data_IF_515724390450
#
_entry.id   IF_515724390450
#
_cell.length_a   1.000
_cell.length_b   1.000
_cell.length_c   1.000
_cell.angle_alpha   90.00
_cell.angle_beta   90.00
_cell.angle_gamma   90.00
#
_symmetry.space_group_name_H-M   'P 1'
#
loop_
_entity.id
_entity.type
_entity.pdbx_description
1 polymer ?
#
# COMPACT_ATOMS: atom_id res chain seq x y z
N UNK A 1 27.38 -0.09 -0.59
CA UNK A 1 26.45 0.48 -1.00
C UNK A 1 24.96 0.21 0.14
N UNK A 2 24.66 1.12 0.61
CA UNK A 2 23.48 1.26 1.67
C UNK A 2 22.27 0.53 1.39
N UNK A 3 21.43 -0.14 2.25
CA UNK A 3 20.06 -0.78 1.94
C UNK A 3 19.16 0.64 1.54
N UNK A 4 19.46 1.76 1.80
CA UNK A 4 18.97 2.83 1.24
C UNK A 4 19.04 3.24 -0.46
N UNK A 5 20.15 2.97 -0.60
CA UNK A 5 20.23 3.36 -1.98
C UNK A 5 20.23 1.88 -3.08
N UNK A 6 19.89 0.62 -2.70
CA UNK A 6 19.31 -0.21 -3.18
C UNK A 6 18.17 0.01 -3.66
N UNK A 7 17.20 0.55 -2.12
CA UNK A 7 16.20 0.53 -2.35
C UNK A 7 15.79 1.31 -3.82
N UNK A 8 16.51 2.88 -3.22
CA UNK A 8 16.19 3.71 -4.29
C UNK A 8 16.39 3.43 -5.60
N UNK A 9 17.66 3.00 -5.89
CA UNK A 9 17.58 2.22 -7.61
C UNK A 9 17.37 0.93 -7.98
N UNK A 10 16.10 0.04 -7.19
CA UNK A 10 15.30 -0.55 -7.54
C UNK A 10 14.13 0.05 -7.96
N UNK A 11 13.60 1.02 -7.06
CA UNK A 11 12.28 1.99 -7.36
C UNK A 11 12.57 2.77 -8.66
N UNK A 12 13.81 3.43 -9.03
CA UNK A 12 14.12 4.27 -10.43
C UNK A 12 14.53 3.19 -11.27
N UNK A 13 14.66 2.02 -10.99
CA UNK A 13 15.27 1.50 -12.27
C UNK A 13 16.69 1.14 -12.91
N UNK A 14 17.36 2.08 -11.60
CA UNK A 14 18.74 2.84 -12.00
C UNK A 14 19.53 2.01 -11.39
N UNK A 15 19.91 0.52 -12.60
CA UNK A 15 20.92 -0.48 -12.67
C UNK A 15 21.41 -1.12 -11.22
N UNK A 16 20.20 -1.74 -10.14
CA UNK A 16 20.52 -2.12 -8.74
C UNK A 16 21.67 -3.02 -8.29
N UNK A 17 22.09 -2.77 -7.79
CA UNK A 17 23.33 -3.75 -7.31
C UNK A 17 22.38 -5.52 -7.11
N UNK A 18 21.62 -5.98 -6.50
CA UNK A 18 20.63 -6.85 -5.97
C UNK A 18 19.23 -6.14 -6.21
N UNK A 19 18.19 -7.10 -5.78
CA UNK A 19 16.79 -7.11 -5.68
C UNK A 19 16.87 -6.06 -3.85
N UNK A 20 15.72 -5.42 -3.61
CA UNK A 20 15.39 -5.00 -2.54
C UNK A 20 14.40 -6.17 -1.57
N UNK A 21 14.93 -5.93 -0.41
CA UNK A 21 14.35 -7.00 0.49
C UNK A 21 13.61 -6.47 1.53
N UNK A 22 12.51 -6.95 2.12
CA UNK A 22 11.66 -6.58 2.94
C UNK A 22 10.75 -7.41 3.43
N UNK A 23 11.72 -8.31 4.45
CA UNK A 23 11.44 -9.67 5.45
C UNK A 23 11.32 -9.12 6.94
N UNK A 24 10.89 -9.55 7.58
CA UNK A 24 10.26 -9.43 9.09
C UNK A 24 10.71 -9.97 10.13
N UNK A 25 11.10 -10.24 11.12
CA UNK A 25 11.39 -11.31 12.25
C UNK A 25 12.59 -11.65 12.18
N UNK A 26 13.98 -10.70 11.79
CA UNK A 26 15.26 -10.62 12.07
C UNK A 26 15.76 -11.01 10.69
N UNK A 27 15.39 -11.55 9.79
CA UNK A 27 15.52 -11.42 8.07
C UNK A 27 16.14 -9.98 7.44
N UNK A 28 16.09 -10.10 6.19
CA UNK A 28 16.62 -9.31 5.74
C UNK A 28 15.73 -7.81 5.35
N UNK A 29 16.12 -6.29 5.80
CA UNK A 29 15.36 -5.86 5.34
C UNK A 29 16.14 -4.22 5.08
N UNK A 30 15.50 -3.96 4.35
CA UNK A 30 16.07 -3.00 3.07
C UNK A 30 15.21 -1.66 4.15
N UNK A 31 14.02 -1.72 4.77
CA UNK A 31 13.32 -0.60 4.83
C UNK A 31 12.91 -0.09 6.46
N UNK A 32 12.40 1.34 6.46
CA UNK A 32 12.67 1.81 8.20
C UNK A 32 10.89 2.13 7.55
N UNK A 33 10.19 1.49 8.33
CA UNK A 33 8.78 2.05 8.08
C UNK A 33 8.12 2.83 9.38
N UNK A 34 7.22 3.89 9.09
CA UNK A 34 6.72 4.63 10.78
C UNK A 34 5.59 5.20 10.02
N UNK A 35 4.43 5.57 10.97
CA UNK A 35 3.49 5.76 11.19
C UNK A 35 3.47 6.92 12.00
N UNK A 36 2.51 8.37 11.80
CA UNK A 36 2.30 9.31 12.66
C UNK A 36 1.60 8.46 13.82
N UNK A 37 1.60 9.12 15.24
CA UNK A 37 1.00 8.72 16.44
C UNK A 37 -0.06 8.84 16.62
N UNK A 38 -1.25 8.31 16.85
CA UNK A 38 -2.66 8.73 17.28
C UNK A 38 -2.90 10.42 17.59
N UNK A 39 -3.90 10.60 17.34
CA UNK A 39 -4.09 12.25 18.81
C UNK A 39 -4.20 11.35 19.62
N UNK A 40 -3.91 12.28 20.63
CA UNK A 40 -3.91 12.51 22.26
C UNK A 40 -5.43 12.69 22.67
N UNK A 41 -6.56 13.36 21.83
CA UNK A 41 -7.53 13.55 22.00
C UNK A 41 -8.75 12.51 21.72
N UNK A 42 -8.20 11.31 21.00
CA UNK A 42 -9.29 10.74 21.01
C UNK A 42 -8.89 9.21 21.05
N UNK A 43 -9.53 8.28 21.62
CA UNK A 43 -9.45 6.64 22.05
C UNK A 43 -10.34 5.12 21.44
N UNK A 44 -9.16 4.65 20.83
CA UNK A 44 -10.39 3.99 20.14
C UNK A 44 -11.90 3.09 21.16
N UNK A 45 -12.25 2.93 20.71
CA UNK A 45 -13.46 1.66 21.22
C UNK A 45 -13.38 1.05 20.95
N UNK A 46 -13.83 -0.12 21.80
CA UNK A 46 -13.71 -1.51 21.26
C UNK A 46 -14.36 -2.31 22.34
N UNK A 47 -15.56 -3.27 21.52
CA UNK A 47 -16.36 -4.05 22.47
C UNK A 47 -16.44 -5.34 21.71
N UNK A 48 -17.22 -6.09 22.09
CA UNK A 48 -17.65 -7.93 21.82
C UNK A 48 -18.48 -7.64 21.70
N UNK A 49 -19.86 -8.31 20.50
CA UNK A 49 -21.27 -9.10 20.79
C UNK A 49 -21.21 -10.44 20.46
N UNK A 50 -20.85 -11.63 21.34
CA UNK A 50 -21.05 -12.75 20.77
C UNK A 50 -20.40 -13.16 20.13
N UNK A 51 -19.66 -13.42 18.37
CA UNK A 51 -18.59 -13.87 17.67
C UNK A 51 -18.10 -12.60 17.17
N UNK A 52 -18.55 -11.10 17.56
CA UNK A 52 -18.45 -9.48 16.49
C UNK A 52 -17.51 -8.82 17.43
N UNK A 53 -16.31 -8.65 17.04
CA UNK A 53 -15.59 -7.70 18.04
C UNK A 53 -15.81 -6.17 16.72
N UNK A 54 -16.33 -5.17 17.57
CA UNK A 54 -16.64 -3.84 16.84
C UNK A 54 -15.77 -3.01 17.41
N UNK A 55 -14.92 -2.29 16.74
CA UNK A 55 -14.17 -0.93 17.34
C UNK A 55 -14.03 0.20 16.03
N UNK A 56 -13.84 1.41 16.85
CA UNK A 56 -13.83 2.66 16.07
C UNK A 56 -12.56 3.66 15.65
N UNK A 57 -12.23 4.16 14.45
CA UNK A 57 -11.34 4.48 13.64
C UNK A 57 -11.82 6.06 14.11
N UNK A 58 -10.47 6.45 13.90
CA UNK A 58 -10.37 8.02 14.40
C UNK A 58 -11.16 8.93 12.98
N UNK A 59 -11.48 8.50 12.31
CA UNK A 59 -12.98 8.84 10.86
C UNK A 59 -14.07 9.03 11.13
N UNK A 60 -14.23 8.37 12.57
CA UNK A 60 -15.68 8.08 12.96
C UNK A 60 -16.42 6.80 12.51
N UNK A 61 -15.81 6.33 12.36
CA UNK A 61 -16.66 5.14 11.85
C UNK A 61 -16.28 4.05 12.83
N UNK A 62 -17.34 3.09 12.48
CA UNK A 62 -17.56 1.99 13.80
C UNK A 62 -17.41 0.48 12.47
N UNK A 63 -16.46 -0.03 12.84
CA UNK A 63 -15.82 -1.38 12.15
C UNK A 63 -16.37 -2.72 12.99
N UNK A 64 -16.44 -3.93 12.33
CA UNK A 64 -16.46 -5.00 12.77
C UNK A 64 -16.17 -6.00 12.18
N UNK A 65 -15.53 -6.91 12.78
CA UNK A 65 -15.03 -8.17 12.47
C UNK A 65 -15.06 -9.67 13.33
N UNK A 66 -14.93 -10.90 12.27
CA UNK A 66 -15.44 -11.94 13.57
C UNK A 66 -14.27 -12.38 14.67
N UNK A 67 -14.24 -12.40 16.12
CA UNK A 67 -13.28 -12.98 16.81
C UNK A 67 -12.50 -13.73 16.20
N UNK A 68 -12.77 -14.47 15.73
CA UNK A 68 -11.70 -15.87 14.90
C UNK A 68 -11.35 -15.56 13.47
N UNK A 69 -11.83 -14.77 13.05
CA UNK A 69 -11.29 -14.97 11.43
C UNK A 69 -10.00 -13.55 11.63
N UNK A 70 -9.63 -12.81 11.00
CA UNK A 70 -8.32 -12.10 10.06
C UNK A 70 -8.14 -10.94 10.99
N UNK A 71 -7.42 -9.71 10.94
CA UNK A 71 -7.17 -9.25 11.63
C UNK A 71 -7.68 -7.77 10.69
N UNK A 72 -8.36 -7.58 9.52
CA UNK A 72 -9.38 -6.91 9.02
C UNK A 72 -10.43 -6.50 9.47
N UNK A 73 -11.17 -5.56 9.37
CA UNK A 73 -12.74 -5.70 9.40
C UNK A 73 -13.42 -5.38 8.60
N UNK A 74 -14.67 -4.71 8.29
CA UNK A 74 -15.70 -3.82 7.29
C UNK A 74 -16.17 -2.76 8.30
N UNK A 75 -16.24 -1.88 7.50
CA UNK A 75 -17.16 -1.10 7.90
C UNK A 75 -18.96 -1.17 8.59
N UNK A 76 -19.31 -1.30 9.98
CA UNK A 76 -20.22 -1.41 10.54
C UNK A 76 -21.29 -0.38 9.78
N UNK A 77 -20.67 0.99 10.92
CA UNK A 77 -21.45 2.07 10.38
C UNK A 77 -20.61 2.79 10.15
N UNK A 78 -20.57 3.86 8.67
CA UNK A 78 -19.63 5.03 8.36
C UNK A 78 -20.31 6.25 8.97
N UNK A 79 -19.25 7.10 9.18
CA UNK A 79 -18.98 8.48 9.73
C UNK A 79 -20.08 9.22 8.85
N UNK A 80 -20.09 9.02 7.50
CA UNK A 80 -21.27 9.91 6.84
C UNK A 80 -22.03 9.03 6.29
N UNK A 81 -22.49 8.65 6.75
CA UNK A 81 -24.05 7.64 6.54
C UNK A 81 -25.38 8.43 5.71
N UNK A 82 -25.62 9.81 5.94
CA UNK A 82 -26.27 10.83 5.51
C UNK A 82 -25.23 11.95 5.03
N UNK A 83 -25.28 12.37 4.09
CA UNK A 83 -24.96 13.54 3.09
C UNK A 83 -24.89 14.96 3.43
N UNK A 84 -25.98 15.16 4.74
CA UNK A 84 -26.46 16.19 5.68
C UNK A 84 -25.57 15.98 6.64
N UNK A 85 -24.73 15.22 7.21
CA UNK A 85 -23.49 15.55 7.63
C UNK A 85 -22.22 16.43 7.43
N UNK A 86 -21.94 16.23 5.86
CA UNK A 86 -20.94 16.76 5.63
C UNK A 86 -20.26 17.83 6.00
N UNK A 87 -21.57 18.57 5.50
CA UNK A 87 -21.19 20.14 6.20
C UNK A 87 -20.23 20.16 7.56
N UNK A 88 -21.13 19.09 8.50
CA UNK A 88 -20.55 19.22 10.12
C UNK A 88 -18.96 18.76 10.21
N UNK A 89 -19.51 17.62 9.60
CA UNK A 89 -18.56 16.58 9.20
C UNK A 89 -16.75 17.53 9.23
N UNK A 90 -15.92 16.85 10.99
CA UNK A 90 -14.79 17.16 11.00
C UNK A 90 -13.83 16.38 10.53
N UNK A 91 -12.64 16.56 9.53
CA UNK A 91 -11.90 15.63 9.13
C UNK A 91 -11.20 15.24 10.52
N UNK A 92 -10.15 14.13 11.05
CA UNK A 92 -9.41 13.53 11.82
C UNK A 92 -8.23 14.84 11.82
N UNK A 93 -7.25 15.29 13.39
CA UNK A 93 -6.34 16.08 13.10
C UNK A 93 -4.91 15.53 12.33
N UNK A 94 -4.60 14.41 11.52
CA UNK A 94 -3.60 13.54 10.99
C UNK A 94 -2.63 14.69 10.41
N UNK A 95 -2.92 16.25 10.08
CA UNK A 95 -1.75 17.24 9.83
C UNK A 95 -1.20 17.81 11.11
N UNK A 96 -1.41 17.37 12.31
CA UNK A 96 -1.12 18.06 13.56
C UNK A 96 0.41 17.18 13.73
N UNK A 97 1.58 18.12 13.17
CA UNK A 97 3.08 18.20 13.35
C UNK A 97 3.04 17.52 14.64
N UNK A 98 2.82 17.73 15.54
CA UNK A 98 3.27 16.66 16.86
C UNK A 98 3.16 15.06 16.66
N UNK A 99 1.98 14.74 16.21
CA UNK A 99 1.69 13.35 15.48
C UNK A 99 3.07 12.85 15.12
N UNK A 100 3.67 13.25 14.57
CA UNK A 100 5.33 13.17 13.71
C UNK A 100 6.51 13.12 14.66
N UNK A 101 6.53 13.26 15.97
CA UNK A 101 7.54 13.76 16.50
C UNK A 101 8.43 12.04 16.79
N UNK A 102 7.24 11.20 16.72
CA UNK A 102 8.10 9.63 16.73
C UNK A 102 8.85 9.17 15.33
N UNK A 103 8.30 9.54 14.04
CA UNK A 103 8.49 9.23 12.90
C UNK A 103 9.98 10.17 12.58
N UNK A 104 10.18 11.40 13.06
CA UNK A 104 11.33 12.58 13.27
C UNK A 104 12.38 11.67 13.67
N UNK A 105 11.75 11.50 14.76
CA UNK A 105 12.93 10.65 15.69
C UNK A 105 13.51 9.74 15.23
N UNK A 106 12.43 8.59 14.48
CA UNK A 106 12.99 7.32 13.83
C UNK A 106 13.60 7.36 12.44
N UNK A 107 13.17 8.14 11.95
CA UNK A 107 14.23 8.77 10.32
C UNK A 107 15.31 8.81 10.72
N UNK A 108 15.59 10.06 11.87
CA UNK A 108 16.72 10.88 12.17
C UNK A 108 17.78 9.50 12.56
N UNK A 109 17.39 8.53 13.45
CA UNK A 109 18.43 7.83 13.66
C UNK A 109 18.74 6.34 12.33
N UNK A 110 17.83 6.40 11.91
CA UNK A 110 17.96 5.42 10.55
C UNK A 110 18.60 6.12 9.63
N UNK A 111 19.91 5.85 9.25
CA UNK A 111 20.46 6.03 7.56
C UNK A 111 20.95 5.56 6.97
N UNK A 112 20.67 4.19 7.32
CA UNK A 112 20.95 2.96 6.32
C UNK A 112 19.95 2.46 5.49
N UNK A 113 18.63 2.73 6.03
CA UNK A 113 18.15 1.61 5.34
C UNK A 113 16.47 2.92 4.79
N UNK A 114 15.77 2.59 3.83
CA UNK A 114 14.78 3.10 2.93
C UNK A 114 13.65 3.47 3.99
N UNK A 115 13.62 5.16 4.26
CA UNK A 115 12.54 5.30 5.23
C UNK A 115 11.45 5.62 4.69
N UNK A 116 9.90 5.01 5.37
CA UNK A 116 8.60 4.80 4.41
C UNK A 116 7.71 5.45 5.39
N UNK A 117 6.82 6.72 5.25
CA UNK A 117 6.01 6.84 5.94
C UNK A 117 4.47 6.28 4.90
N UNK A 118 3.67 5.74 6.06
CA UNK A 118 2.38 4.72 5.50
C UNK A 118 1.24 6.38 5.65
N UNK A 119 1.00 6.09 4.51
CA UNK A 119 -0.25 6.89 4.36
C UNK A 119 -2.03 6.54 5.18
N UNK A 120 -2.68 6.70 5.47
CA UNK A 120 -4.18 5.93 5.59
C UNK A 120 -4.75 6.05 4.66
N UNK A 121 -4.55 5.93 3.28
CA UNK A 121 -5.07 5.39 2.38
C UNK A 121 -4.87 6.63 1.32
N UNK A 122 -5.49 6.83 -0.05
CA UNK A 122 -5.70 7.80 -0.98
C UNK A 122 -7.41 7.94 -0.99
N UNK A 123 -7.64 8.75 -1.90
CA UNK A 123 -9.15 9.31 -1.19
C UNK A 123 -10.28 8.43 -1.76
N UNK A 124 -9.71 7.49 -2.61
CA UNK A 124 -11.08 5.69 -3.02
C UNK A 124 -10.78 5.08 -1.62
N UNK A 125 -10.40 4.96 -1.06
CA UNK A 125 -9.57 4.09 0.46
C UNK A 125 -10.19 4.61 2.00
N UNK A 126 -10.17 6.05 1.58
CA UNK A 126 -10.65 6.56 3.09
C UNK A 126 -12.13 6.89 2.97
N UNK A 127 -12.75 7.56 1.51
CA UNK A 127 -13.85 8.08 1.17
C UNK A 127 -14.88 6.45 1.25
N UNK A 128 -14.50 5.76 0.68
CA UNK A 128 -15.73 4.35 0.61
C UNK A 128 -15.33 3.82 2.09
N UNK A 129 -14.76 4.18 2.91
CA UNK A 129 -15.33 3.89 4.37
C UNK A 129 -15.75 4.93 5.07
N UNK A 130 -15.53 6.13 4.87
CA UNK A 130 -16.87 6.92 5.24
C UNK A 130 -18.10 7.15 4.47
N UNK A 131 -18.24 6.35 3.99
CA UNK A 131 -19.77 6.29 2.99
C UNK A 131 -20.24 4.79 3.12
N UNK A 132 -19.48 3.87 3.49
CA UNK A 132 -19.61 2.36 3.58
C UNK A 132 -19.83 1.89 1.35
N UNK A 133 -19.08 1.09 1.57
CA UNK A 133 -18.85 0.65 -0.28
C UNK A 133 -19.69 1.12 -0.73
N UNK A 134 -21.36 0.55 -0.42
CA UNK A 134 -22.02 0.10 -1.45
C UNK A 134 -22.64 1.73 -1.75
N UNK A 135 -22.86 2.69 -0.92
CA UNK A 135 -23.32 3.79 -0.87
C UNK A 135 -22.25 4.57 -1.69
N UNK A 136 -21.10 4.89 -1.41
CA UNK A 136 -20.02 5.28 -2.29
C UNK A 136 -19.82 4.98 -3.60
N UNK A 137 -20.20 3.67 -4.12
CA UNK A 137 -20.45 3.22 -4.96
C UNK A 137 -21.61 3.72 -6.00
N UNK A 138 -22.47 3.71 -5.53
CA UNK A 138 -23.99 4.71 -5.76
C UNK A 138 -23.76 6.51 -6.19
N UNK A 139 -23.04 7.01 -5.37
CA UNK A 139 -22.56 8.13 -4.94
C UNK A 139 -21.63 8.81 -5.49
N UNK A 140 -20.71 7.69 -6.41
CA UNK A 140 -19.92 8.05 -7.87
C UNK A 140 -20.83 8.50 -8.96
N UNK A 141 -22.07 8.16 -9.05
CA UNK A 141 -22.78 8.32 -10.25
C UNK A 141 -24.16 9.27 -10.17
N UNK A 142 -24.40 9.12 -8.91
CA UNK A 142 -26.00 9.74 -7.70
C UNK A 142 -25.76 11.15 -7.17
N UNK A 143 -24.32 11.14 -6.77
CA UNK A 143 -24.25 12.36 -5.41
C UNK A 143 -22.88 12.84 -6.10
N UNK A 144 -22.56 13.15 -7.10
CA UNK A 144 -21.55 14.13 -7.47
C UNK A 144 -20.41 15.11 -7.00
N UNK A 145 -22.12 16.23 -6.79
CA UNK A 145 -21.36 16.96 -5.95
C UNK A 145 -20.93 16.82 -4.57
N UNK A 146 -21.69 16.44 -3.86
CA UNK A 146 -21.30 15.59 -2.47
C UNK A 146 -19.66 15.22 -2.44
N UNK A 147 -19.85 13.93 -3.47
CA UNK A 147 -18.35 12.93 -3.86
C UNK A 147 -16.93 14.04 -4.10
N UNK A 148 -17.22 14.98 -4.89
CA UNK A 148 -16.34 15.82 -5.23
C UNK A 148 -15.81 16.63 -4.20
N UNK A 149 -16.77 16.92 -2.95
CA UNK A 149 -16.03 17.67 -1.84
C UNK A 149 -15.72 17.17 -1.01
N UNK A 150 -16.09 15.69 -0.90
CA UNK A 150 -15.53 15.20 0.45
C UNK A 150 -14.12 14.41 -0.29
N UNK A 151 -14.14 14.39 -1.85
CA UNK A 151 -12.44 14.16 -2.21
C UNK A 151 -11.29 15.43 -1.73
N UNK A 152 -11.80 16.67 -2.53
CA UNK A 152 -11.20 17.84 -2.00
C UNK A 152 -10.89 17.84 -0.26
N UNK A 153 -11.68 17.30 -0.03
CA UNK A 153 -11.29 17.56 1.30
C UNK A 153 -10.42 16.51 1.54
N UNK A 154 -10.73 15.55 1.53
CA UNK A 154 -9.46 14.40 1.94
C UNK A 154 -8.26 14.57 1.00
N UNK A 155 -8.22 14.50 -0.01
CA UNK A 155 -7.08 14.95 -0.64
C UNK A 155 -6.53 16.52 -0.41
N UNK A 156 -6.61 17.35 0.04
CA UNK A 156 -6.17 18.31 0.85
C UNK A 156 -5.54 18.13 1.86
N UNK A 157 -6.22 17.15 2.81
CA UNK A 157 -5.40 16.88 4.05
C UNK A 157 -4.27 15.50 3.89
N UNK A 158 -4.53 14.98 2.92
CA UNK A 158 -3.31 13.87 2.48
C UNK A 158 -2.48 14.75 1.78
N UNK A 159 -2.20 16.13 0.93
CA UNK A 159 -1.15 16.60 1.08
C UNK A 159 -0.60 17.04 2.04
N UNK A 160 -1.07 17.29 2.78
CA UNK A 160 -0.64 17.85 4.45
C UNK A 160 0.31 16.89 4.74
N UNK A 161 -0.34 15.72 4.86
CA UNK A 161 0.32 14.65 5.60
C UNK A 161 1.73 14.16 4.71
N UNK A 162 1.60 14.10 3.56
CA UNK A 162 2.97 14.06 2.58
C UNK A 162 3.97 15.08 3.06
N UNK A 163 3.42 16.18 3.03
CA UNK A 163 4.46 16.85 3.07
C UNK A 163 5.05 17.08 5.41
N UNK A 164 4.22 16.59 5.71
CA UNK A 164 4.94 16.11 6.78
C UNK A 164 5.80 15.16 7.06
N UNK A 165 5.40 13.81 6.35
CA UNK A 165 6.20 12.90 6.41
C UNK A 165 7.79 13.25 5.37
N UNK A 166 7.90 14.03 4.75
CA UNK A 166 8.82 14.64 3.95
C UNK A 166 9.74 15.21 4.72
N UNK A 167 9.32 16.47 5.78
CA UNK A 167 9.65 17.07 6.78
C UNK A 167 10.29 16.06 7.63
N UNK A 168 9.67 15.46 8.25
CA UNK A 168 10.24 14.40 8.87
C UNK A 168 11.20 13.45 8.44
N UNK A 169 11.93 13.36 7.30
CA UNK A 169 12.90 13.02 6.28
C UNK A 169 12.91 11.42 5.70
N UNK A 170 11.24 11.41 5.56
CA UNK A 170 10.53 10.19 4.22
C UNK A 170 11.70 10.01 3.28
N UNK A 171 11.72 8.90 2.88
CA UNK A 171 12.42 8.82 1.19
C UNK A 171 10.98 8.54 0.17
N UNK A 172 10.03 8.21 0.95
CA UNK A 172 8.82 7.87 0.17
C UNK A 172 7.66 7.46 1.20
N UNK A 173 6.24 7.76 0.58
CA UNK A 173 5.29 7.45 1.20
C UNK A 173 4.35 6.08 0.51
N UNK A 174 3.79 5.27 1.16
CA UNK A 174 3.02 4.45 0.92
C UNK A 174 1.87 4.36 1.91
N UNK A 175 0.35 3.50 0.25
CA UNK A 175 -0.84 4.04 0.67
C UNK A 175 -1.47 2.48 0.04
N UNK A 176 -2.69 2.11 0.73
CA UNK A 176 -2.95 0.98 0.20
C UNK A 176 -4.83 1.21 -0.06
N UNK A 177 -4.60 1.29 -1.52
CA UNK A 177 -6.08 0.92 -1.97
C UNK A 177 -6.56 -0.24 -3.17
N UNK A 178 -7.24 -1.30 -2.54
CA UNK A 178 -7.34 -2.46 -3.46
C UNK A 178 -8.61 -1.92 -4.46
N UNK A 179 -8.15 -1.95 -5.86
CA UNK A 179 -9.30 -1.20 -6.99
C UNK A 179 -9.49 -2.43 -7.74
N UNK A 180 -9.25 -3.72 -7.77
CA UNK A 180 -9.00 -4.78 -8.61
C UNK A 180 -10.08 -5.89 -7.89
N UNK A 181 -11.45 -6.73 -8.77
CA UNK A 181 -11.12 -8.22 -8.12
C UNK A 181 -10.08 -9.02 -9.31
N UNK A 182 -10.52 -10.28 -9.46
CA UNK A 182 -10.09 -11.21 -9.87
C UNK A 182 -9.18 -11.03 -11.60
N UNK A 183 -9.86 -10.23 -12.26
CA UNK A 183 -10.20 -9.98 -13.43
C UNK A 183 -9.96 -8.79 -14.20
N UNK A 184 -11.19 -7.68 -13.20
CA UNK A 184 -11.44 -6.11 -13.74
C UNK A 184 -10.99 -5.59 -12.66
N UNK A 185 -10.96 -4.15 -12.90
CA UNK A 185 -11.48 -3.10 -11.34
C UNK A 185 -12.97 -3.15 -10.77
N UNK A 186 -12.66 -2.76 -9.88
CA UNK A 186 -14.05 -2.29 -9.23
C UNK A 186 -15.10 -1.25 -10.11
N UNK A 187 -14.59 0.16 -10.56
CA UNK A 187 -15.14 0.42 -11.41
C UNK A 187 -14.83 0.29 -12.70
N UNK A 188 -15.73 1.09 -13.88
CA UNK A 188 -15.04 1.08 -15.20
C UNK A 188 -13.58 2.01 -15.34
N UNK A 189 -12.92 2.02 -15.91
CA UNK A 189 -11.76 2.62 -16.41
C UNK A 189 -11.65 4.06 -16.82
N UNK A 190 -12.45 4.45 -17.17
CA UNK A 190 -13.46 5.80 -18.03
C UNK A 190 -13.34 6.52 -16.38
N UNK A 191 -14.17 5.82 -15.74
CA UNK A 191 -14.48 6.26 -14.51
C UNK A 191 -13.66 6.52 -13.36
N UNK A 192 -12.48 5.50 -13.63
CA UNK A 192 -11.49 6.15 -13.03
C UNK A 192 -10.69 6.62 -13.15
N UNK A 193 -10.29 7.15 -14.34
CA UNK A 193 -9.83 8.32 -15.32
C UNK A 193 -10.15 9.63 -14.67
N UNK A 194 -11.62 9.91 -14.72
CA UNK A 194 -12.02 11.18 -14.95
C UNK A 194 -12.01 11.16 -13.22
N UNK A 195 -12.51 10.85 -12.35
CA UNK A 195 -12.40 10.82 -10.84
C UNK A 195 -11.02 10.76 -10.36
N UNK A 196 -10.72 9.81 -10.39
CA UNK A 196 -9.42 9.52 -9.28
C UNK A 196 -7.91 9.57 -10.00
N UNK A 197 -7.83 9.82 -11.41
CA UNK A 197 -6.43 10.27 -11.79
C UNK A 197 -5.76 11.74 -11.57
N UNK A 198 -6.67 12.25 -11.37
CA UNK A 198 -6.64 13.96 -11.48
C UNK A 198 -5.99 14.06 -9.34
N UNK A 199 -7.17 13.19 -8.59
CA UNK A 199 -6.57 13.20 -7.50
C UNK A 199 -5.25 12.85 -6.82
N UNK A 200 -5.01 11.49 -7.79
CA UNK A 200 -3.77 10.64 -7.89
C UNK A 200 -2.66 11.79 -8.72
N UNK A 201 -2.95 12.14 -9.31
CA UNK A 201 -1.83 13.14 -9.98
C UNK A 201 -1.52 14.24 -9.20
N UNK A 202 -2.41 14.75 -8.42
CA UNK A 202 -2.00 16.14 -7.11
C UNK A 202 -1.43 15.51 -6.32
N UNK A 203 -1.83 14.54 -5.76
CA UNK A 203 -0.88 13.87 -4.54
C UNK A 203 0.96 13.44 -4.97
N UNK A 204 1.00 12.58 -5.90
CA UNK A 204 1.92 12.65 -6.58
C UNK A 204 3.01 13.69 -6.97
N UNK A 205 2.14 14.63 -7.24
CA UNK A 205 3.05 16.27 -7.43
C UNK A 205 3.30 17.11 -6.23
N UNK A 206 2.51 16.82 -5.26
CA UNK A 206 2.86 17.22 -3.78
C UNK A 206 4.04 16.28 -3.47
N UNK A 207 4.35 15.06 -3.58
CA UNK A 207 5.39 14.04 -3.21
C UNK A 207 6.62 14.67 -3.86
N UNK A 208 6.52 15.02 -4.72
CA UNK A 208 7.51 14.91 -5.63
C UNK A 208 8.31 16.75 -5.60
N UNK A 209 7.14 17.19 -5.43
CA UNK A 209 7.53 18.90 -4.55
C UNK A 209 8.54 18.73 -3.68
N UNK A 210 8.42 18.12 -2.74
CA UNK A 210 8.71 17.38 -0.96
C UNK A 210 10.21 16.36 -1.58
N UNK A 211 10.36 15.97 -2.91
CA UNK A 211 11.50 15.13 -3.16
C UNK A 211 10.87 13.41 -2.43
N UNK A 212 9.78 13.24 -2.50
CA UNK A 212 9.01 11.91 -1.92
C UNK A 212 8.61 11.16 -2.77
N UNK A 213 8.93 9.88 -2.99
CA UNK A 213 8.54 9.14 -4.09
C UNK A 213 7.26 8.29 -3.41
N UNK A 214 6.26 8.11 -4.61
CA UNK A 214 5.07 7.13 -4.09
C UNK A 214 5.03 5.48 -4.05
N UNK A 215 4.31 4.81 -3.59
CA UNK A 215 4.58 3.56 -3.65
C UNK A 215 3.52 2.76 -3.25
N UNK A 216 2.53 2.47 -4.47
CA UNK A 216 1.51 2.00 -4.31
C UNK A 216 0.98 0.76 -4.23
N UNK A 217 0.02 0.29 -2.88
CA UNK A 217 -0.84 -0.92 -3.10
C UNK A 217 -1.81 -1.49 -3.32
N UNK A 218 -1.68 -2.49 -4.29
CA UNK A 218 -3.48 -2.71 -4.47
C UNK A 218 -3.50 -4.08 -4.70
N UNK A 219 -4.64 -4.74 -4.13
CA UNK A 219 -4.68 -5.97 -4.40
C UNK A 219 -5.90 -6.25 -6.09
N UNK A 220 -5.71 -7.50 -6.09
CA UNK A 220 -7.00 -7.38 -7.40
C UNK A 220 -6.14 -7.22 -8.84
N UNK A 221 -6.91 -7.06 -9.94
CA UNK A 221 -6.52 -6.59 -10.93
C UNK A 221 -6.57 -5.51 -11.42
N UNK A 222 -5.46 -4.40 -11.77
CA UNK A 222 -6.10 -3.15 -12.39
C UNK A 222 -4.67 -3.02 -13.82
N UNK A 223 -4.87 -3.78 -14.23
CA UNK A 223 -3.97 -3.85 -15.67
C UNK A 223 -4.87 -2.72 -16.50
N UNK A 224 -5.94 -2.27 -16.34
CA UNK A 224 -6.55 -1.20 -17.44
C UNK A 224 -6.25 -0.13 -16.89
N UNK A 225 -5.62 0.42 -16.08
CA UNK A 225 -5.17 2.16 -15.39
C UNK A 225 -3.12 1.58 -14.64
N UNK A 226 -3.05 0.45 -15.55
CA UNK A 226 -1.69 0.71 -15.06
C UNK A 226 -0.33 1.70 -15.55
N UNK A 227 -0.84 1.92 -16.74
CA UNK A 227 -0.01 2.69 -17.57
C UNK A 227 -0.96 4.59 -16.47
N UNK A 228 -1.82 4.57 -16.31
CA UNK A 228 -2.31 5.53 -15.86
C UNK A 228 -1.42 6.20 -14.81
N UNK A 229 -1.39 4.60 -13.82
CA UNK A 229 -0.56 5.23 -12.36
C UNK A 229 0.84 5.21 -12.58
N UNK A 230 1.34 5.03 -13.75
CA UNK A 230 2.94 5.54 -13.72
C UNK A 230 2.69 6.70 -14.31
N UNK A 231 2.13 7.56 -15.17
CA UNK A 231 2.06 8.84 -16.06
C UNK A 231 1.52 9.68 -14.24
N UNK A 232 0.67 8.90 -13.51
CA UNK A 232 0.67 10.11 -12.46
C UNK A 232 1.69 9.73 -11.70
N UNK A 233 3.23 9.36 -11.38
CA UNK A 233 3.91 9.48 -10.63
C UNK A 233 4.21 8.57 -9.89
N UNK A 234 3.65 7.51 -9.86
CA UNK A 234 3.76 6.04 -8.65
C UNK A 234 4.78 5.42 -9.57
N UNK A 235 6.11 5.53 -8.57
CA UNK A 235 6.77 4.55 -8.68
C UNK A 235 7.05 3.29 -8.83
N UNK A 236 6.15 2.79 -7.99
CA UNK A 236 6.17 1.00 -7.53
C UNK A 236 4.81 0.42 -7.26
N UNK A 237 4.50 -0.41 -7.43
CA UNK A 237 3.52 -1.15 -7.60
C UNK A 237 3.67 -2.33 -6.49
N UNK A 238 3.18 -2.60 -5.59
CA UNK A 238 3.09 -3.82 -4.41
C UNK A 238 1.65 -4.42 -4.92
N UNK A 239 2.12 -5.35 -5.57
CA UNK A 239 1.15 -6.50 -5.39
C UNK A 239 1.48 -7.66 -4.86
N UNK A 240 0.21 -8.46 -3.96
CA UNK A 240 0.72 -10.24 -3.49
C UNK A 240 0.14 -10.88 -4.20
N UNK A 241 -0.70 -10.43 -5.51
CA UNK A 241 -0.97 -11.80 -6.46
C UNK A 241 -0.50 -11.29 -7.77
N UNK A 242 0.55 -11.20 -7.98
CA UNK A 242 1.37 -11.01 -9.73
C UNK A 242 0.85 -12.12 -10.04
N UNK A 243 0.62 -13.44 -9.81
CA UNK A 243 0.18 -14.26 -10.92
C UNK A 243 -1.36 -13.80 -11.54
N UNK A 244 -2.04 -13.18 -11.10
CA UNK A 244 -3.37 -12.65 -11.64
C UNK A 244 -2.69 -12.15 -13.37
N UNK A 245 -1.37 -11.76 -13.66
CA UNK A 245 -1.44 -10.77 -15.12
C UNK A 245 -0.55 -11.74 -15.90
N UNK A 246 0.00 -13.03 -14.79
CA UNK A 246 0.82 -13.60 -15.62
C UNK A 246 1.87 -12.68 -15.50
N UNK A 247 3.86 -13.42 -15.30
CA UNK A 247 4.26 -12.89 -14.76
C UNK A 247 5.49 -12.14 -15.71
N UNK A 248 5.20 -13.06 -17.38
CA UNK A 248 6.45 -12.35 -18.47
C UNK A 248 5.95 -11.51 -18.42
N UNK A 249 4.23 -11.09 -18.57
CA UNK A 249 3.19 -9.88 -19.56
C UNK A 249 3.29 -8.88 -18.12
N UNK A 250 3.40 -9.08 -17.16
CA UNK A 250 3.74 -8.29 -16.01
C UNK A 250 5.10 -7.73 -16.05
N UNK A 251 6.05 -8.38 -16.02
CA UNK A 251 7.13 -7.41 -16.14
C UNK A 251 7.88 -7.19 -17.04
N UNK A 252 6.88 -7.08 -18.14
CA UNK A 252 7.31 -6.63 -19.45
C UNK A 252 6.46 -5.10 -19.59
N UNK A 253 5.16 -5.01 -18.87
CA UNK A 253 4.63 -3.96 -19.20
C UNK A 253 5.44 -3.24 -17.85
N UNK A 254 5.73 -3.55 -16.81
CA UNK A 254 6.23 -2.62 -15.63
C UNK A 254 7.35 -2.32 -16.15
N UNK A 255 8.59 -3.02 -16.97
CA UNK A 255 9.85 -2.51 -17.39
C UNK A 255 9.91 -1.48 -18.50
N UNK A 256 8.20 -1.52 -19.38
CA UNK A 256 7.90 -0.36 -20.66
C UNK A 256 7.46 0.64 -19.66
N UNK A 257 7.10 0.76 -18.39
CA UNK A 257 6.64 1.93 -17.68
C UNK A 257 7.14 2.36 -16.54
N UNK A 258 8.75 1.93 -16.31
CA UNK A 258 9.72 2.10 -15.50
C UNK A 258 9.43 2.16 -14.56
N UNK A 259 8.47 0.74 -13.83
CA UNK A 259 7.80 0.77 -12.10
C UNK A 259 8.49 -0.39 -11.85
N UNK A 260 8.77 -0.43 -10.41
CA UNK A 260 9.19 -1.39 -9.80
C UNK A 260 8.31 -1.97 -9.05
N UNK A 261 8.48 -3.58 -9.60
CA UNK A 261 7.69 -4.75 -8.83
C UNK A 261 8.11 -4.77 -7.33
N UNK A 262 6.81 -4.74 -6.55
CA UNK A 262 7.26 -5.06 -4.53
C UNK A 262 6.53 -6.08 -4.56
N UNK A 263 6.75 -7.26 -3.96
CA UNK A 263 5.81 -8.52 -4.18
C UNK A 263 6.39 -9.91 -3.62
N UNK A 264 5.27 -10.16 -2.70
CA UNK A 264 5.55 -11.91 -2.23
C UNK A 264 6.37 -12.93 -3.49
N UNK A 265 5.96 -14.14 -3.04
CA UNK A 265 5.26 -14.92 -4.15
C UNK A 265 3.83 -15.12 -3.85
N UNK A 266 3.21 -15.28 -4.97
CA UNK A 266 1.73 -15.64 -5.38
C UNK A 266 0.65 -16.20 -3.95
N UNK A 267 0.31 -15.41 -3.15
CA UNK A 267 -0.43 -15.26 -2.26
C UNK A 267 -1.64 -16.73 -2.53
N UNK A 268 -2.22 -16.53 -3.26
CA UNK A 268 -3.35 -17.37 -3.66
C UNK A 268 -2.67 -18.20 -4.29
N UNK A 269 -2.29 -18.52 -5.57
CA UNK A 269 -1.78 -19.58 -6.70
C UNK A 269 -0.41 -20.26 -6.33
N UNK A 270 0.31 -20.31 -5.13
CA UNK A 270 1.93 -19.96 -5.57
C UNK A 270 1.96 -21.08 -3.66
N UNK A 271 1.88 -19.73 -3.08
CA UNK A 271 2.52 -20.06 -1.59
C UNK A 271 1.29 -20.53 -0.82
N UNK A 272 0.15 -20.73 -1.01
CA UNK A 272 -0.82 -21.47 0.20
C UNK A 272 -1.03 -23.12 -0.77
N UNK A 273 -0.07 -23.02 -1.79
CA UNK A 273 -0.06 -24.75 -2.08
C UNK A 273 1.14 -25.88 -1.20
N UNK A 274 2.04 -25.04 -0.36
CA UNK A 274 2.74 -25.81 0.30
C UNK A 274 3.61 -26.66 -0.38
N UNK A 275 3.94 -26.56 -1.59
CA UNK A 275 4.67 -27.12 -2.60
C UNK A 275 5.88 -27.01 -2.90
N UNK A 276 7.17 -27.49 -2.35
CA UNK A 276 8.45 -26.48 -2.18
C UNK A 276 8.67 -25.98 -3.69
N UNK A 277 9.45 -26.78 -4.46
CA UNK A 277 9.77 -27.07 -5.59
C UNK A 277 8.90 -25.11 -6.42
N UNK A 278 7.75 -25.55 -6.50
CA UNK A 278 6.78 -24.56 -6.99
C UNK A 278 7.00 -23.08 -6.36
N UNK A 279 7.18 -22.92 -5.24
CA UNK A 279 7.22 -22.04 -4.38
C UNK A 279 8.66 -21.37 -4.62
N UNK A 280 10.09 -22.67 -5.26
CA UNK A 280 11.06 -21.83 -5.13
C UNK A 280 11.46 -21.62 -6.63
N UNK A 281 10.81 -22.41 -7.40
CA UNK A 281 10.75 -22.35 -8.69
C UNK A 281 10.28 -20.74 -9.30
N UNK A 282 9.06 -20.33 -8.26
CA UNK A 282 8.27 -19.20 -9.03
C UNK A 282 9.52 -18.19 -8.34
N UNK A 283 9.72 -17.94 -6.88
CA UNK A 283 10.65 -17.06 -6.54
C UNK A 283 11.70 -16.55 -7.24
N UNK A 284 12.61 -17.83 -7.82
CA UNK A 284 13.82 -17.14 -9.04
C UNK A 284 13.54 -16.75 -10.47
N UNK A 285 12.23 -17.40 -10.85
CA UNK A 285 11.31 -16.51 -11.78
C UNK A 285 11.11 -15.18 -11.56
N UNK A 286 10.57 -14.88 -10.60
CA UNK A 286 10.20 -13.60 -10.05
C UNK A 286 11.34 -12.73 -10.16
N UNK A 287 12.50 -13.23 -9.92
CA UNK A 287 14.11 -12.56 -9.80
C UNK A 287 14.56 -12.14 -11.78
N UNK A 288 14.77 -13.18 -11.97
CA UNK A 288 14.80 -13.27 -13.15
C UNK A 288 14.18 -12.26 -14.32
N UNK A 289 12.69 -12.00 -14.19
CA UNK A 289 11.87 -11.51 -14.98
C UNK A 289 12.18 -10.12 -14.30
N UNK A 290 11.86 -9.93 -13.21
CA UNK A 290 11.42 -8.59 -12.84
C UNK A 290 13.41 -7.82 -12.19
N UNK A 291 14.25 -8.39 -12.38
CA UNK A 291 15.33 -8.12 -11.86
C UNK A 291 15.40 -6.34 -12.42
N UNK A 292 16.29 -5.68 -11.51
CA UNK A 292 16.46 -4.47 -11.98
C UNK A 292 15.30 -3.36 -11.87
N UNK A 293 14.67 -4.04 -10.94
CA UNK A 293 13.21 -3.25 -10.45
C UNK A 293 12.27 -3.87 -9.88
N UNK A 294 13.01 -4.93 -8.58
CA UNK A 294 12.16 -5.99 -7.85
C UNK A 294 12.85 -5.58 -6.02
N UNK A 295 11.56 -5.66 -5.60
CA UNK A 295 11.42 -5.79 -4.11
C UNK A 295 10.65 -7.27 -3.83
N UNK A 296 11.80 -7.99 -3.29
CA UNK A 296 10.85 -9.29 -2.37
C UNK A 296 10.81 -8.80 -1.01
N UNK A 297 9.28 -9.36 -0.76
CA UNK A 297 9.02 -9.01 0.81
C UNK A 297 8.07 -10.61 1.21
N UNK A 298 8.03 -10.90 2.28
CA UNK A 298 6.74 -11.92 2.69
C UNK A 298 5.68 -11.13 2.68
N UNK A 299 4.58 -11.89 2.87
CA UNK A 299 3.37 -12.09 3.14
C UNK A 299 3.04 -12.01 4.67
N UNK A 300 2.50 -10.63 5.60
CA UNK A 300 2.56 -10.91 6.86
C UNK A 300 0.71 -11.38 7.59
N UNK A 301 -0.08 -11.86 7.17
CA UNK A 301 -1.04 -12.66 7.58
C UNK A 301 -0.93 -14.06 6.95
N UNK A 302 -0.24 -14.72 6.81
CA UNK A 302 0.30 -16.18 6.40
C UNK A 302 -1.13 -17.24 6.86
N UNK A 303 -1.42 -16.62 8.02
CA UNK A 303 -2.98 -17.82 8.59
C UNK A 303 -4.03 -17.21 7.40
N UNK A 304 -4.22 -16.34 7.41
CA UNK A 304 -5.11 -15.60 6.69
C UNK A 304 -5.41 -16.20 5.33
N UNK A 305 -4.05 -16.76 4.65
CA UNK A 305 -4.21 -16.90 3.39
C UNK A 305 -3.59 -18.75 3.74
N UNK A 306 -4.22 -19.70 5.11
CA UNK A 306 -3.73 -20.84 4.71
C UNK A 306 -2.47 -21.29 4.34
N UNK A 307 -1.57 -20.33 4.54
CA UNK A 307 -0.27 -20.74 4.66
C UNK A 307 0.58 -21.00 5.52
N UNK A 308 1.67 -21.57 5.63
CA UNK A 308 2.60 -21.65 6.83
C UNK A 308 4.12 -20.96 7.36
N UNK A 309 4.47 -20.66 8.15
CA UNK A 309 6.04 -19.80 8.04
C UNK A 309 7.21 -20.46 7.05
N UNK A 310 6.99 -22.10 7.51
CA UNK A 310 7.84 -22.80 6.47
C UNK A 310 8.26 -22.05 5.00
N UNK A 311 6.73 -22.34 4.26
CA UNK A 311 6.74 -21.83 2.67
C UNK A 311 7.01 -20.64 2.72
N UNK A 312 6.94 -19.56 3.48
CA UNK A 312 7.42 -18.52 3.32
C UNK A 312 9.05 -18.11 3.50
N UNK A 313 9.53 -18.80 4.65
CA UNK A 313 10.79 -19.17 4.52
C UNK A 313 11.28 -19.80 3.25
N UNK A 314 10.76 -20.90 2.69
CA UNK A 314 11.28 -21.23 1.13
C UNK A 314 11.70 -19.77 0.15
N UNK A 315 10.75 -19.53 -0.14
CA UNK A 315 10.89 -18.26 -1.08
C UNK A 315 11.84 -17.35 -0.40
N UNK A 316 11.74 -16.76 0.75
CA UNK A 316 12.90 -16.58 1.51
C UNK A 316 14.59 -16.14 1.19
N UNK A 317 14.51 -17.64 1.18
CA UNK A 317 15.91 -18.50 0.92
C UNK A 317 16.26 -18.43 -0.46
N UNK A 318 15.48 -18.50 -1.11
CA UNK A 318 15.98 -18.24 -2.68
C UNK A 318 16.53 -16.62 -2.78
N UNK A 319 15.22 -15.89 -2.53
CA UNK A 319 15.62 -14.20 -2.52
C UNK A 319 16.64 -14.09 -1.98
N UNK A 320 17.27 -14.05 -0.75
CA UNK A 320 18.16 -14.52 0.04
C UNK A 320 19.23 -14.28 -0.60
N UNK A 321 19.88 -15.59 -1.55
CA UNK A 321 20.64 -15.87 -2.44
C UNK A 321 21.01 -15.08 -3.25
N UNK A 322 19.98 -14.77 -4.05
CA UNK A 322 20.12 -13.09 -5.09
C UNK A 322 20.61 -11.77 -4.68
N UNK A 323 20.22 -11.31 -3.19
CA UNK A 323 20.75 -10.42 -2.30
C UNK A 323 22.08 -10.74 -2.11
N UNK A 324 22.55 -12.04 -2.06
CA UNK A 324 24.21 -12.08 -1.03
C UNK A 324 24.92 -12.13 -2.47
N UNK A 325 24.48 -12.96 -3.64
CA UNK A 325 25.70 -12.36 -4.92
C UNK A 325 25.81 -11.64 -5.22
N UNK A 326 25.31 -10.67 -5.34
CA UNK A 326 25.22 -9.17 -5.78
C UNK A 326 26.50 -8.70 -5.09
N UNK A 327 26.62 -8.83 -4.25
CA UNK A 327 27.67 -7.95 -3.06
C UNK A 327 28.86 -8.45 -3.40
N UNK A 328 29.51 -9.21 -4.25
CA UNK A 328 30.58 -9.84 -4.43
C UNK A 328 31.06 -9.44 -5.84
N UNK A 329 30.89 -7.73 -6.27
CA UNK A 329 31.51 -7.28 -7.50
C UNK A 329 31.92 -5.80 -7.21
#
# INVERSE_FOLDING_TARGET
MTPREVIRRNLERDNPPRIGMDFDKGRMNDFCFAGFSPSETWQQQRWVEGEVEYFTDEWGNIWYRSVYGGQRGEVFQPALDDWAKLKDYQLPDMDNPKRYASVRQRFAIETERYRVGYLPGFPFAICRYLRKMENYFADLVLEREHIDELHERVTALLERIIALYAEAGADAVMFAEDWGVQDRLLIHPSMWREIFKPLFARLCRTARRHGVQVIMHSCGYVWDVLEDVAEVGICCVQFDQPALYGLERLAAKLRELNLCLYSPVDIQRVLPTGNRELIEREAHRMVELFGGGFIAKNYPDLKGIGAQPEWDEWAYQVFLSYARSASVV
#
